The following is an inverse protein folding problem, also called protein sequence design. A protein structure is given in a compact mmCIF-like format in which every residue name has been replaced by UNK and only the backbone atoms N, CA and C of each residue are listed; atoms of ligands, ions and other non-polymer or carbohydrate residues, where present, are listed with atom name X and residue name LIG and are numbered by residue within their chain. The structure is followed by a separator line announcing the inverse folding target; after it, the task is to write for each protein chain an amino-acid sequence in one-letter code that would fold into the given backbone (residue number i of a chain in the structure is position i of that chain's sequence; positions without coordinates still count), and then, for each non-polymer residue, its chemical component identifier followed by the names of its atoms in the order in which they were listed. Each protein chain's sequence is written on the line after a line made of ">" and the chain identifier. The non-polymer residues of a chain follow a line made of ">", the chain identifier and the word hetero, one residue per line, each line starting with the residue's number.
data_IF_514677345422
#
_entry.id   IF_514677345422
#
_cell.length_a   1.000
_cell.length_b   1.000
_cell.length_c   1.000
_cell.angle_alpha   90.00
_cell.angle_beta   90.00
_cell.angle_gamma   90.00
#
_symmetry.space_group_name_H-M   'P 1'
#
loop_
_entity.id
_entity.type
_entity.pdbx_description
1 polymer ?
#
# COMPACT_ATOMS: atom_id res chain seq x y z
N UNK A 1 -17.51 -9.91 1.66
CA UNK A 1 -16.52 -9.14 1.30
C UNK A 1 -15.38 -10.34 1.86
N UNK A 2 -14.56 -10.36 1.16
CA UNK A 2 -13.08 -10.91 1.05
C UNK A 2 -12.18 -10.75 2.32
N UNK A 3 -12.27 -11.86 2.95
CA UNK A 3 -11.36 -11.80 4.62
C UNK A 3 -10.46 -11.18 4.79
N UNK A 4 -9.19 -11.15 3.41
CA UNK A 4 -7.95 -10.68 3.55
C UNK A 4 -8.18 -9.11 3.35
N UNK A 5 -9.08 -8.53 2.33
CA UNK A 5 -9.37 -7.48 2.10
C UNK A 5 -9.93 -6.90 3.37
N UNK A 6 -10.74 -7.56 4.06
CA UNK A 6 -11.15 -6.69 5.10
C UNK A 6 -9.73 -6.40 6.27
N UNK A 7 -8.73 -7.22 6.25
CA UNK A 7 -7.69 -7.42 7.19
C UNK A 7 -6.87 -6.28 6.89
N UNK A 8 -6.46 -6.22 5.35
CA UNK A 8 -6.12 -5.08 4.73
C UNK A 8 -6.70 -3.72 5.04
N UNK A 9 -8.06 -3.56 5.06
CA UNK A 9 -8.24 -2.43 5.13
C UNK A 9 -8.48 -1.81 6.53
N UNK A 10 -8.32 -3.02 8.00
CA UNK A 10 -8.29 -2.67 8.66
C UNK A 10 -6.72 -2.28 9.05
N UNK A 11 -5.95 -2.91 8.94
CA UNK A 11 -4.69 -2.60 8.78
C UNK A 11 -4.38 -1.04 8.35
N UNK A 12 -4.82 -1.04 7.33
CA UNK A 12 -4.37 0.55 6.14
C UNK A 12 -5.51 1.46 7.01
N UNK A 13 -5.96 1.66 7.45
CA UNK A 13 -6.75 2.26 8.58
C UNK A 13 -5.67 2.63 10.06
N UNK A 14 -5.06 1.76 10.46
CA UNK A 14 -4.41 2.17 11.45
C UNK A 14 -3.12 2.71 11.13
N UNK A 15 -2.07 1.82 9.75
CA UNK A 15 -1.80 2.98 9.06
C UNK A 15 -1.70 4.35 9.09
N UNK A 16 -2.93 4.73 8.68
CA UNK A 16 -2.87 5.96 8.42
C UNK A 16 -3.43 6.89 9.84
N UNK A 17 -3.75 6.03 10.77
CA UNK A 17 -4.29 6.48 12.16
C UNK A 17 -2.89 7.27 12.44
N UNK A 18 -1.45 6.11 12.43
CA UNK A 18 0.10 6.36 12.75
C UNK A 18 0.76 7.59 11.97
N UNK A 19 -0.08 7.27 10.40
CA UNK A 19 0.31 8.87 9.95
C UNK A 19 0.30 10.28 10.66
N UNK A 20 -1.02 10.52 10.65
CA UNK A 20 -1.41 11.36 11.40
C UNK A 20 -0.98 11.50 12.61
N UNK A 21 -0.84 10.50 13.18
CA UNK A 21 -0.13 11.02 14.66
C UNK A 21 1.53 11.10 14.86
N UNK A 22 1.52 11.22 13.71
CA UNK A 22 3.37 11.09 13.51
C UNK A 22 3.85 10.39 13.96
N UNK A 23 3.49 9.07 14.39
CA UNK A 23 4.29 7.94 14.91
C UNK A 23 4.84 7.08 13.95
N UNK A 24 6.24 7.65 13.56
CA UNK A 24 6.69 6.98 12.04
C UNK A 24 6.97 5.41 12.17
N UNK A 25 7.82 5.08 13.48
CA UNK A 25 8.44 3.80 13.77
C UNK A 25 7.37 2.95 13.63
N UNK A 26 5.64 3.03 14.01
CA UNK A 26 4.93 1.92 14.11
C UNK A 26 4.29 2.28 12.68
N UNK A 27 3.94 3.21 12.21
CA UNK A 27 3.48 3.29 10.52
C UNK A 27 4.58 2.28 9.90
N UNK A 28 5.70 2.57 9.86
CA UNK A 28 6.67 1.54 9.09
C UNK A 28 6.43 0.43 9.39
N UNK A 29 6.50 -0.38 10.55
CA UNK A 29 6.39 -1.79 11.18
C UNK A 29 4.83 -2.09 10.46
N UNK A 30 3.53 -1.53 10.55
CA UNK A 30 2.23 -1.08 10.00
C UNK A 30 2.54 -1.18 8.23
N UNK A 31 3.55 -0.30 7.73
CA UNK A 31 3.13 -0.40 6.44
C UNK A 31 4.03 -1.41 5.91
N UNK A 32 5.32 -1.96 6.68
CA UNK A 32 6.08 -3.26 5.87
C UNK A 32 4.85 -4.67 5.70
N UNK A 33 3.60 -5.07 7.01
CA UNK A 33 3.02 -5.78 7.02
C UNK A 33 1.88 -6.19 6.21
N UNK A 34 1.06 -4.36 5.56
CA UNK A 34 0.87 -4.15 4.64
C UNK A 34 1.26 -4.55 3.30
N UNK A 35 2.40 -4.36 3.07
CA UNK A 35 3.18 -4.77 1.65
C UNK A 35 3.27 -5.91 1.75
N UNK A 36 3.52 -7.16 2.66
CA UNK A 36 3.42 -8.46 2.76
C UNK A 36 2.12 -8.90 1.84
N UNK A 37 1.09 -8.30 3.16
CA UNK A 37 -0.39 -8.74 2.41
C UNK A 37 -0.39 -8.20 0.50
N UNK A 38 -0.35 -7.45 0.58
CA UNK A 38 -0.23 -7.10 -0.92
C UNK A 38 0.50 -8.11 -1.44
N UNK A 39 1.51 -8.92 -1.43
CA UNK A 39 2.15 -10.19 -2.42
C UNK A 39 1.22 -11.24 -2.69
N UNK A 40 0.34 -11.35 -1.70
CA UNK A 40 -0.67 -12.70 -2.01
C UNK A 40 -1.90 -12.11 -3.00
N UNK A 41 -2.02 -10.59 -3.21
CA UNK A 41 -2.96 -10.50 -4.65
C UNK A 41 -2.58 -10.64 -5.82
N UNK A 42 -3.09 -11.57 -6.37
CA UNK A 42 -2.97 -11.95 -7.57
C UNK A 42 -3.50 -10.88 -8.67
N UNK A 43 -4.55 -10.37 -8.03
CA UNK A 43 -4.60 -9.03 -9.38
C UNK A 43 -3.92 -7.94 -9.13
N UNK A 44 -2.36 -8.07 -8.22
CA UNK A 44 -1.43 -6.88 -8.46
C UNK A 44 -0.80 -6.95 -9.17
N UNK A 45 0.57 -6.21 -9.90
CA UNK A 45 1.84 -6.32 -10.23
C UNK A 45 2.42 -7.41 -10.07
N UNK A 46 2.99 -8.49 -10.76
CA UNK A 46 2.83 -8.52 -12.13
C UNK A 46 1.82 -8.94 -12.59
N UNK A 47 1.38 -9.89 -12.00
CA UNK A 47 0.40 -10.38 -12.61
C UNK A 47 -1.54 -10.32 -13.37
N UNK A 48 -1.79 -9.09 -12.77
CA UNK A 48 -2.86 -8.47 -12.99
C UNK A 48 -4.46 -9.25 -13.26
N UNK A 49 -4.05 -10.02 -12.62
CA UNK A 49 -4.99 -11.50 -12.70
C UNK A 49 -6.41 -10.92 -12.74
N UNK A 50 -7.74 -10.93 -13.86
CA UNK A 50 -9.13 -10.73 -13.89
C UNK A 50 -9.77 -11.39 -12.94
N UNK A 51 -9.75 -10.71 -11.21
CA UNK A 51 -10.62 -11.32 -10.43
C UNK A 51 -11.56 -10.21 -10.00
N UNK A 52 -12.55 -11.11 -9.22
CA UNK A 52 -13.79 -10.47 -9.11
C UNK A 52 -13.76 -9.00 -8.38
N UNK A 53 -12.65 -9.03 -7.10
CA UNK A 53 -12.65 -8.01 -6.00
C UNK A 53 -10.87 -6.94 -7.08
N UNK A 54 -10.68 -7.27 -8.28
CA UNK A 54 -8.70 -6.58 -8.55
C UNK A 54 -9.00 -5.18 -8.65
N UNK A 55 -10.20 -4.61 -9.04
CA UNK A 55 -10.80 -3.04 -9.07
C UNK A 55 -10.18 -2.39 -7.62
N UNK A 56 -11.02 -3.13 -6.55
CA UNK A 56 -10.81 -3.54 -5.37
C UNK A 56 -9.69 -3.15 -4.61
N UNK A 57 -8.86 -4.41 -5.17
CA UNK A 57 -7.46 -4.52 -4.69
C UNK A 57 -6.09 -3.67 -4.88
N UNK A 58 -6.45 -3.64 -5.79
CA UNK A 58 -5.78 -2.31 -6.98
C UNK A 58 -6.01 -1.35 -6.02
N UNK A 59 -7.08 -0.46 -5.98
CA UNK A 59 -7.08 0.42 -5.07
C UNK A 59 -7.01 0.59 -3.76
N UNK A 60 -6.63 0.08 -2.87
CA UNK A 60 -6.66 -0.22 -1.78
C UNK A 60 -4.77 -0.18 -2.03
N UNK A 61 -3.97 -0.83 -2.71
CA UNK A 61 -2.66 -1.05 -3.21
C UNK A 61 -2.17 0.47 -3.51
N UNK A 62 -2.67 0.94 -4.28
CA UNK A 62 -2.48 2.23 -4.62
C UNK A 62 -2.71 3.53 -3.78
N UNK A 63 -3.74 3.13 -2.91
CA UNK A 63 -3.74 4.32 -1.75
C UNK A 63 -2.79 3.87 -0.66
N UNK A 64 -2.13 2.42 -0.37
CA UNK A 64 -1.32 2.44 0.46
C UNK A 64 0.64 2.53 0.42
N UNK A 65 0.62 2.81 -0.93
CA UNK A 65 1.64 3.13 -1.66
C UNK A 65 1.63 5.15 -1.74
N UNK A 66 0.71 5.90 -2.08
CA UNK A 66 0.73 7.08 -2.19
C UNK A 66 0.97 7.22 -0.45
N UNK A 67 0.38 6.99 0.67
CA UNK A 67 0.99 7.11 1.82
C UNK A 67 2.09 6.90 2.22
N UNK A 68 2.61 5.43 1.66
CA UNK A 68 4.00 4.92 2.08
C UNK A 68 5.35 6.20 1.39
N UNK A 69 4.45 6.73 -0.02
CA UNK A 69 5.76 8.18 -0.51
C UNK A 69 5.74 9.06 0.64
N UNK A 70 4.31 9.50 1.04
CA UNK A 70 3.62 10.59 1.89
C UNK A 70 4.99 9.93 3.38
N UNK A 71 5.34 8.91 3.90
CA UNK A 71 5.94 8.43 5.37
C UNK A 71 7.22 8.68 5.08
N UNK A 72 7.90 8.34 3.50
CA UNK A 72 9.23 8.44 3.52
C UNK A 72 9.58 10.23 3.24
N UNK A 73 8.72 10.94 2.79
CA UNK A 73 9.28 12.26 3.04
C UNK A 73 9.09 12.84 4.01
N UNK A 74 8.10 12.83 4.62
CA UNK A 74 7.92 12.60 6.50
C UNK A 74 8.77 12.50 7.59
N UNK A 75 9.65 11.16 7.12
CA UNK A 75 10.95 10.41 7.74
C UNK A 75 12.45 10.98 7.04
N UNK A 76 11.99 11.40 6.32
CA UNK A 76 13.34 12.36 4.97
C UNK A 76 14.14 11.01 4.69
N UNK A 77 13.28 9.83 4.12
CA UNK A 77 14.46 8.57 3.82
C UNK A 77 13.80 8.63 1.97
N UNK A 78 14.74 8.96 1.57
CA UNK A 78 15.65 8.77 0.16
C UNK A 78 14.94 8.13 -0.39
N UNK A 79 15.75 6.61 0.18
CA UNK A 79 15.76 5.83 -0.91
C UNK A 79 14.43 4.87 -0.75
N UNK A 80 13.34 5.12 0.49
CA UNK A 80 12.49 4.67 0.74
C UNK A 80 11.49 5.37 -0.17
N UNK A 81 11.94 6.45 0.24
CA UNK A 81 11.01 7.51 -1.10
C UNK A 81 10.68 6.98 -2.97
N UNK A 82 11.81 6.79 -3.26
CA UNK A 82 12.53 6.30 -4.06
C UNK A 82 11.80 5.02 -4.73
N UNK A 83 12.23 3.85 -4.01
CA UNK A 83 11.36 2.70 -4.18
C UNK A 83 9.96 3.10 -4.15
N UNK A 84 9.53 3.43 -2.94
CA UNK A 84 7.86 3.51 -3.03
C UNK A 84 6.87 4.30 -4.09
N UNK A 85 8.29 5.29 -4.51
CA UNK A 85 6.91 5.85 -5.48
C UNK A 85 7.26 4.91 -6.78
N UNK A 86 8.66 4.37 -7.24
CA UNK A 86 8.59 3.32 -8.16
C UNK A 86 7.51 2.40 -7.93
N UNK A 87 7.26 2.16 -7.05
CA UNK A 87 6.14 1.14 -6.64
C UNK A 87 4.92 1.30 -7.08
N UNK A 88 4.45 2.82 -6.46
CA UNK A 88 3.66 3.88 -6.72
C UNK A 88 3.33 3.70 -8.31
N UNK A 89 4.14 3.62 -9.34
CA UNK A 89 3.89 4.06 -10.76
C UNK A 89 2.80 3.14 -12.11
N UNK A 90 3.02 1.96 -11.68
CA UNK A 90 2.36 1.26 -12.29
C UNK A 90 0.68 1.44 -12.15
N UNK A 91 0.25 1.78 -10.66
CA UNK A 91 -0.86 1.78 -10.24
C UNK A 91 -1.75 3.08 -11.50
N UNK A 92 -0.82 3.98 -11.77
CA UNK A 92 -0.78 5.08 -12.47
C UNK A 92 -1.54 4.87 -14.08
N UNK A 93 0.10 4.42 -14.52
CA UNK A 93 0.41 3.63 -15.81
C UNK A 93 -0.32 2.64 -16.61
N UNK A 94 -0.31 1.79 -15.66
CA UNK A 94 -0.62 -0.08 -16.24
C UNK A 94 -2.37 -0.37 -15.52
N UNK A 95 -2.86 0.29 -14.75
CA UNK A 95 -4.08 -0.20 -13.94
C UNK A 95 -5.19 0.73 -14.68
N UNK A 96 -5.54 0.00 -16.30
CA UNK A 96 -6.46 1.32 -16.69
C UNK A 96 -7.63 -0.28 -17.39
#
# INVERSE_FOLDING_TARGET
>A
MDPKLTEVSQLFDRFKAALLRNDFDSASNLLSQLKVLLTGFRSLPPLFADTPNAVQELTIARDIYEHAVVLSVKIEDQDAFERDFFQLKPYYTDAR
#
